data_IF_692966456296
#
_entry.id   IF_692966456296
#
_cell.length_a   1.000
_cell.length_b   1.000
_cell.length_c   1.000
_cell.angle_alpha   90.00
_cell.angle_beta   90.00
_cell.angle_gamma   90.00
#
_symmetry.space_group_name_H-M   'P 1'
#
loop_
_entity.id
_entity.type
_entity.pdbx_description
1 polymer ?
#
# COMPACT_ATOMS: atom_id res chain seq x y z
N UNK A 1 -2.40 14.36 -25.50
CA UNK A 1 -3.01 14.12 -24.25
C UNK A 1 -2.70 14.52 -23.17
N UNK A 2 -3.16 15.61 -22.65
CA UNK A 2 -2.42 16.37 -20.84
C UNK A 2 -1.92 14.95 -19.93
N UNK A 3 -0.82 14.71 -19.78
CA UNK A 3 -0.41 13.94 -19.12
C UNK A 3 -0.59 14.80 -17.81
N UNK A 4 -1.43 14.34 -16.94
CA UNK A 4 -1.89 14.99 -15.73
C UNK A 4 -0.72 15.13 -14.53
N UNK A 5 -0.31 16.02 -14.33
CA UNK A 5 0.70 16.05 -12.79
C UNK A 5 0.06 15.09 -12.33
N UNK A 6 0.56 14.14 -11.84
CA UNK A 6 0.39 13.19 -10.80
C UNK A 6 1.85 13.56 -9.72
N UNK A 7 2.92 14.00 -10.60
CA UNK A 7 4.31 13.97 -9.76
C UNK A 7 3.99 15.36 -7.71
N UNK A 8 2.59 16.02 -8.10
CA UNK A 8 2.56 16.91 -6.83
C UNK A 8 2.60 16.09 -5.40
N UNK A 9 1.75 14.80 -5.23
CA UNK A 9 1.13 14.47 -4.38
C UNK A 9 2.28 13.00 -3.60
N UNK A 10 2.98 12.24 -5.10
CA UNK A 10 4.06 11.19 -4.40
C UNK A 10 4.66 11.50 -5.49
N UNK A 11 5.62 10.45 -5.31
CA UNK A 11 7.11 10.78 -6.59
C UNK A 11 8.18 9.53 -6.32
N UNK A 12 8.73 8.33 -7.04
CA UNK A 12 9.72 7.60 -6.90
C UNK A 12 11.20 8.19 -6.87
N UNK A 13 11.73 7.69 -5.76
CA UNK A 13 13.49 8.29 -5.33
C UNK A 13 14.08 7.40 -5.45
N UNK A 14 15.06 7.60 -5.92
CA UNK A 14 16.46 6.17 -6.24
C UNK A 14 16.74 6.27 -4.70
N UNK A 15 16.64 4.83 -3.99
CA UNK A 15 17.10 4.83 -2.78
C UNK A 15 19.11 4.62 -2.87
N UNK A 16 19.77 4.87 -3.60
CA UNK A 16 21.15 5.17 -3.54
C UNK A 16 21.04 6.73 -2.79
N UNK A 17 21.74 7.12 -1.40
CA UNK A 17 21.80 8.42 -1.52
C UNK A 17 22.54 9.47 -2.30
N UNK A 18 23.83 8.42 -3.10
CA UNK A 18 24.56 9.64 -4.02
C UNK A 18 24.17 9.85 -5.54
N UNK A 19 22.91 8.97 -5.74
CA UNK A 19 22.29 8.86 -6.34
C UNK A 19 20.93 9.99 -6.09
N UNK A 20 19.97 9.78 -5.47
CA UNK A 20 18.88 10.51 -5.21
C UNK A 20 17.95 10.72 -6.06
N UNK A 21 18.43 10.54 -7.40
CA UNK A 21 17.17 10.87 -8.74
C UNK A 21 15.82 10.76 -8.46
N UNK A 22 15.05 11.63 -8.60
CA UNK A 22 13.43 11.57 -8.56
C UNK A 22 12.56 11.11 -9.72
N UNK A 23 11.29 10.69 -9.40
CA UNK A 23 10.97 10.33 -10.76
C UNK A 23 9.39 10.84 -10.66
N UNK A 24 8.25 10.85 -11.66
CA UNK A 24 7.21 10.77 -11.70
C UNK A 24 6.19 9.64 -11.18
N UNK A 25 5.12 9.14 -10.35
CA UNK A 25 4.58 8.11 -10.07
C UNK A 25 3.81 7.18 -11.08
N UNK A 26 3.38 8.69 -12.17
CA UNK A 26 2.68 8.18 -13.60
C UNK A 26 3.89 7.22 -14.44
N UNK A 27 5.26 7.80 -14.92
CA UNK A 27 6.05 7.22 -15.29
C UNK A 27 6.11 5.77 -15.16
N UNK A 28 5.58 5.11 -16.09
CA UNK A 28 6.13 3.85 -16.10
C UNK A 28 7.88 2.96 -16.29
N UNK A 29 8.78 2.88 -15.42
CA UNK A 29 10.08 2.87 -15.21
C UNK A 29 9.75 1.29 -15.28
N UNK A 30 10.81 1.18 -15.93
CA UNK A 30 11.22 -0.43 -16.35
C UNK A 30 11.54 -1.02 -14.92
N UNK A 31 11.18 -2.03 -14.64
CA UNK A 31 11.94 -3.07 -13.43
C UNK A 31 11.89 -1.89 -12.14
N UNK A 32 11.40 -1.21 -12.08
CA UNK A 32 10.81 -0.44 -10.80
C UNK A 32 12.66 0.14 -10.30
N UNK A 33 13.34 0.13 -11.15
CA UNK A 33 15.07 0.71 -11.38
C UNK A 33 15.76 2.03 -11.93
N UNK A 34 16.24 2.86 -11.20
CA UNK A 34 16.72 4.36 -11.44
C UNK A 34 17.35 3.88 -12.84
N UNK A 35 16.99 4.78 -13.57
CA UNK A 35 17.31 4.80 -15.26
C UNK A 35 19.19 5.05 -14.98
N UNK A 36 19.42 6.10 -14.18
CA UNK A 36 20.64 6.87 -13.61
C UNK A 36 21.77 5.78 -13.07
N UNK A 37 21.33 5.20 -12.57
CA UNK A 37 22.42 3.61 -11.34
C UNK A 37 22.14 2.37 -11.37
N UNK A 38 21.01 2.36 -12.03
CA UNK A 38 20.28 0.58 -11.94
C UNK A 38 19.58 0.34 -10.11
N UNK A 39 19.89 0.88 -9.34
CA UNK A 39 19.66 0.85 -8.29
C UNK A 39 17.50 0.93 -8.30
N UNK A 40 17.28 0.33 -7.34
CA UNK A 40 15.61 0.21 -6.55
C UNK A 40 15.29 1.69 -6.53
N UNK A 41 13.61 1.94 -7.10
CA UNK A 41 13.23 2.93 -6.05
C UNK A 41 12.43 2.80 -5.50
N UNK A 42 11.96 3.86 -4.32
CA UNK A 42 11.26 4.19 -3.20
C UNK A 42 10.39 5.14 -3.32
N UNK A 43 9.30 4.93 -3.26
CA UNK A 43 7.92 5.86 -3.14
C UNK A 43 8.17 6.76 -1.84
N UNK A 44 7.76 7.91 -2.04
CA UNK A 44 8.03 9.09 -1.32
C UNK A 44 6.69 9.86 -1.41
N UNK A 45 6.68 10.78 -0.67
CA UNK A 45 5.56 11.85 -0.71
C UNK A 45 5.75 13.14 -0.27
N UNK A 46 4.81 14.19 -0.77
CA UNK A 46 5.67 15.50 -0.53
C UNK A 46 4.39 15.63 0.51
N UNK A 47 4.68 15.93 1.93
CA UNK A 47 3.73 16.00 2.95
C UNK A 47 3.02 17.23 3.13
N UNK A 48 3.75 18.55 2.32
CA UNK A 48 3.32 19.79 2.71
C UNK A 48 1.65 19.92 1.89
N UNK A 49 1.90 18.76 0.90
CA UNK A 49 0.42 18.68 0.06
C UNK A 49 -0.59 17.66 0.40
N UNK A 50 -0.59 17.17 1.14
CA UNK A 50 -1.27 15.90 1.46
C UNK A 50 -1.78 15.91 2.76
N UNK A 51 -3.16 16.40 2.79
CA UNK A 51 -4.17 16.53 3.91
C UNK A 51 -4.27 15.58 4.44
N UNK A 52 -3.67 15.07 5.97
CA UNK A 52 -3.56 13.62 6.71
C UNK A 52 -4.46 14.29 7.81
N UNK A 53 -5.44 13.29 8.65
CA UNK A 53 -5.52 13.70 9.10
C UNK A 53 -4.91 13.59 10.46
N UNK A 54 -5.28 14.77 11.69
CA UNK A 54 -4.40 15.24 12.64
C UNK A 54 -3.50 13.39 14.12
N UNK A 55 -5.09 12.48 13.90
CA UNK A 55 -4.88 11.47 14.48
C UNK A 55 -5.23 10.29 13.96
N UNK A 56 -4.16 9.48 13.76
CA UNK A 56 -4.48 8.10 13.38
C UNK A 56 -5.93 7.78 14.21
N UNK A 57 -6.58 7.69 15.18
CA UNK A 57 -7.98 7.64 15.36
C UNK A 57 -9.14 7.51 14.57
N UNK A 58 -8.57 8.98 13.65
CA UNK A 58 -9.87 9.67 12.53
C UNK A 58 -9.61 9.17 11.77
N UNK A 59 -8.98 8.09 11.00
CA UNK A 59 -9.44 6.82 10.52
C UNK A 59 -10.16 5.87 10.78
N UNK A 60 -10.52 5.91 12.42
CA UNK A 60 -11.29 4.76 12.72
C UNK A 60 -13.20 5.14 12.41
N UNK A 61 -12.87 6.63 11.71
CA UNK A 61 -14.53 7.13 11.51
C UNK A 61 -15.22 6.42 10.18
N UNK A 62 -14.09 6.06 9.61
CA UNK A 62 -14.56 5.60 8.60
C UNK A 62 -15.47 3.78 8.42
N UNK A 63 -14.87 3.03 9.83
CA UNK A 63 -15.24 2.15 10.23
C UNK A 63 -17.27 1.95 10.25
N UNK A 64 -17.43 3.13 10.59
CA UNK A 64 -19.11 3.18 10.44
C UNK A 64 -19.46 3.46 8.75
N UNK A 65 -18.54 3.20 7.84
CA UNK A 65 -19.14 3.29 6.33
C UNK A 65 -18.66 2.18 5.75
N UNK A 66 -19.07 0.97 6.30
CA UNK A 66 -18.45 -0.11 5.81
C UNK A 66 -19.15 -0.87 4.16
N UNK A 67 -20.14 0.59 4.12
CA UNK A 67 -20.93 -0.11 2.41
C UNK A 67 -19.96 0.99 1.54
N UNK A 68 -19.04 2.20 1.45
CA UNK A 68 -18.41 2.17 0.52
C UNK A 68 -16.81 1.22 0.67
N UNK A 69 -16.72 0.65 -0.56
CA UNK A 69 -15.26 -0.52 -0.77
C UNK A 69 -13.88 0.40 -0.72
N UNK A 70 -13.94 1.92 -0.28
CA UNK A 70 -12.37 2.16 -0.10
C UNK A 70 -12.55 2.01 1.54
N UNK A 71 -13.54 2.85 2.16
CA UNK A 71 -13.47 2.76 3.02
C UNK A 71 -13.76 1.78 4.48
N UNK A 72 -14.54 0.47 3.37
CA UNK A 72 -13.80 -1.32 3.86
C UNK A 72 -12.53 -1.72 3.53
N UNK A 73 -12.64 -0.91 3.02
CA UNK A 73 -10.76 -1.91 2.41
C UNK A 73 -9.87 -0.81 4.39
N UNK A 74 -8.80 -2.58 4.20
CA UNK A 74 -7.97 -2.27 5.19
C UNK A 74 -6.83 -1.17 4.88
N UNK A 75 -6.73 -1.51 3.50
CA UNK A 75 -5.65 -0.62 2.57
C UNK A 75 -6.21 1.07 2.61
N UNK A 76 -7.11 0.90 1.46
CA UNK A 76 -7.82 2.32 1.62
C UNK A 76 -8.36 2.78 2.09
N UNK A 77 -8.60 2.49 3.61
CA UNK A 77 -9.51 3.53 4.66
C UNK A 77 -8.18 4.57 5.27
N UNK A 78 -6.40 3.95 4.68
CA UNK A 78 -5.90 4.88 5.04
C UNK A 78 -4.96 5.69 3.53
N UNK A 79 -5.82 5.98 2.55
CA UNK A 79 -5.52 6.14 1.55
C UNK A 79 -4.97 8.16 1.49
N UNK A 80 -4.79 8.54 2.31
CA UNK A 80 -4.36 9.70 2.31
C UNK A 80 -2.92 9.74 2.92
N UNK A 81 -2.41 8.53 3.67
CA UNK A 81 -1.03 8.41 3.59
C UNK A 81 -0.33 7.61 2.88
N UNK A 82 -1.47 6.82 1.57
CA UNK A 82 -1.22 6.53 0.18
C UNK A 82 -1.58 6.89 -0.68
N UNK A 83 -1.41 8.81 -0.97
CA UNK A 83 -2.20 9.45 -2.03
C UNK A 83 -1.48 9.95 -3.55
N UNK A 84 -1.00 8.26 -3.73
CA UNK A 84 -0.13 8.35 -5.09
C UNK A 84 -1.02 8.61 -6.13
N UNK A 85 -2.76 8.22 -6.22
CA UNK A 85 -3.20 7.99 -7.65
C UNK A 85 -4.50 8.61 -6.70
N UNK A 86 -5.74 9.11 -7.90
CA UNK A 86 -6.78 9.83 -7.35
C UNK A 86 -7.83 8.23 -7.09
N UNK A 87 -8.81 8.42 -5.98
CA UNK A 87 -9.68 7.48 -5.39
C UNK A 87 -10.03 6.65 -7.09
N UNK A 88 -10.68 7.34 -8.17
CA UNK A 88 -11.09 6.36 -9.16
C UNK A 88 -10.68 5.04 -9.87
N UNK A 89 -8.54 5.46 -9.51
CA UNK A 89 -7.99 4.58 -9.66
C UNK A 89 -7.59 2.90 -8.92
N UNK A 90 -8.49 3.75 -7.53
CA UNK A 90 -8.28 2.60 -6.42
C UNK A 90 -9.25 1.07 -7.05
N UNK A 91 -8.42 0.02 -6.85
CA UNK A 91 -8.86 -0.97 -6.71
C UNK A 91 -8.70 -1.79 -5.49
N UNK A 92 -10.13 -2.52 -4.97
CA UNK A 92 -10.23 -3.24 -3.70
C UNK A 92 -10.64 -4.41 -3.92
N UNK A 93 -10.38 -5.59 -3.26
CA UNK A 93 -11.54 -6.60 -2.84
C UNK A 93 -11.57 -6.34 -1.51
N UNK A 94 -11.51 -5.84 -0.82
CA UNK A 94 -12.04 -6.17 0.56
C UNK A 94 -10.51 -6.24 1.75
N UNK A 95 -9.46 -6.35 0.92
CA UNK A 95 -8.30 -6.83 2.08
C UNK A 95 -7.76 -6.07 3.03
N UNK A 96 -6.79 -6.20 4.09
CA UNK A 96 -6.40 -5.89 5.20
C UNK A 96 -7.22 -5.17 6.40
N UNK A 97 -8.39 -6.41 6.65
CA UNK A 97 -9.53 -6.10 7.75
C UNK A 97 -9.01 -7.85 8.24
N UNK A 98 -7.73 -7.72 8.94
CA UNK A 98 -7.14 -9.32 9.88
C UNK A 98 -7.32 -9.27 10.75
N UNK A 99 -7.55 -10.23 11.76
CA UNK A 99 -7.74 -10.36 13.24
C UNK A 99 -6.25 -9.94 13.79
N UNK A 100 -6.58 -9.15 14.87
CA UNK A 100 -5.15 -8.57 15.22
C UNK A 100 -5.55 -9.43 16.73
N UNK A 101 -5.34 -10.74 16.97
CA UNK A 101 -5.49 -11.42 18.40
C UNK A 101 -4.47 -12.14 19.30
N UNK A 102 -4.98 -11.38 20.84
CA UNK A 102 -3.60 -11.36 21.53
C UNK A 102 -3.75 -13.45 22.11
N UNK A 103 -2.93 -13.86 22.16
CA UNK A 103 -2.50 -15.06 22.30
C UNK A 103 -1.43 -15.44 23.41
N UNK A 104 -2.29 -15.73 24.73
CA UNK A 104 -1.56 -16.23 25.86
C UNK A 104 -0.65 -17.12 26.25
N UNK A 105 -1.32 -18.32 25.20
CA UNK A 105 -0.44 -19.48 24.92
C UNK A 105 1.01 -19.54 24.49
N UNK A 106 0.80 -18.72 23.08
CA UNK A 106 2.43 -18.97 22.54
C UNK A 106 3.02 -17.95 23.75
N UNK A 107 2.24 -17.11 24.16
CA UNK A 107 2.96 -16.00 25.12
C UNK A 107 3.94 -16.76 26.05
N UNK A 108 3.05 -17.45 26.98
CA UNK A 108 3.80 -18.53 27.64
C UNK A 108 4.95 -19.58 27.07
N UNK A 109 5.04 -20.28 25.60
CA UNK A 109 5.62 -20.90 24.93
C UNK A 109 6.79 -20.09 24.74
N UNK A 110 7.00 -19.04 24.90
CA UNK A 110 8.10 -17.80 24.32
C UNK A 110 8.43 -17.04 25.39
N UNK A 111 8.30 -17.66 26.76
CA UNK A 111 8.58 -16.78 27.87
C UNK A 111 8.36 -15.51 28.01
N UNK A 112 7.40 -14.87 27.44
CA UNK A 112 6.42 -13.45 27.11
C UNK A 112 5.41 -13.28 28.26
N UNK A 113 5.50 -11.83 28.94
CA UNK A 113 4.36 -11.94 29.52
C UNK A 113 2.78 -12.33 28.96
N UNK A 114 2.12 -12.83 29.49
CA UNK A 114 1.09 -12.87 29.04
C UNK A 114 -0.18 -11.44 28.81
N UNK A 115 -1.15 -11.24 27.89
CA UNK A 115 -1.80 -9.85 27.35
C UNK A 115 -0.32 -8.73 26.21
N UNK A 116 0.84 -9.53 26.35
CA UNK A 116 1.58 -8.74 25.75
C UNK A 116 1.57 -8.79 24.30
N UNK A 117 1.75 -10.22 24.34
CA UNK A 117 1.95 -10.96 22.52
C UNK A 117 0.51 -11.14 21.80
N UNK A 118 0.63 -10.99 20.50
CA UNK A 118 -0.22 -10.63 19.14
C UNK A 118 0.30 -11.46 18.03
N UNK A 119 -0.68 -11.85 17.88
CA UNK A 119 -0.47 -12.44 16.39
C UNK A 119 -1.67 -11.82 15.00
N UNK A 120 -0.99 -10.90 14.00
CA UNK A 120 -1.83 -10.62 13.24
C UNK A 120 -2.05 -11.36 12.01
N UNK A 121 -3.15 -11.68 11.85
CA UNK A 121 -3.73 -13.31 10.80
C UNK A 121 -3.63 -12.38 9.47
N UNK A 122 -2.77 -12.01 8.91
CA UNK A 122 -2.73 -11.83 7.40
C UNK A 122 -3.17 -12.82 6.20
N UNK A 123 -2.70 -13.74 6.56
CA UNK A 123 -3.57 -14.63 6.31
C UNK A 123 -5.22 -15.12 6.24
N UNK A 124 -5.92 -14.11 6.68
CA UNK A 124 -7.61 -14.11 6.03
C UNK A 124 -7.81 -13.00 5.95
N UNK A 125 -6.77 -12.31 4.84
CA UNK A 125 -7.15 -11.93 3.26
C UNK A 125 -8.21 -12.62 2.65
N UNK A 126 -8.94 -11.94 1.75
CA UNK A 126 -9.28 -13.01 0.49
C UNK A 126 -9.00 -13.62 -0.15
N UNK A 127 -7.64 -13.95 -0.81
CA UNK A 127 -6.53 -14.47 -1.62
C UNK A 127 -5.93 -15.70 -0.90
N UNK A 128 -6.24 -15.66 0.99
CA UNK A 128 -5.51 -16.44 2.12
C UNK A 128 -3.74 -15.61 1.98
N UNK A 129 -3.30 -14.32 1.70
CA UNK A 129 -2.32 -14.12 1.91
C UNK A 129 -1.93 -12.59 2.47
N UNK A 130 -1.18 -12.07 2.36
CA UNK A 130 -0.80 -10.74 3.12
C UNK A 130 -0.46 -9.83 1.51
N UNK A 131 -0.33 -10.61 0.92
CA UNK A 131 -0.29 -9.86 -0.77
C UNK A 131 -1.12 -9.18 -1.39
N UNK A 132 -2.44 -9.47 -0.66
CA UNK A 132 -3.51 -9.08 -1.19
C UNK A 132 -3.52 -7.50 -0.82
N UNK A 133 -2.84 -6.64 0.21
CA UNK A 133 -2.61 -5.25 0.85
C UNK A 133 -1.77 -4.18 -0.65
N UNK A 134 -0.70 -5.50 -1.03
CA UNK A 134 0.26 -4.82 -2.09
C UNK A 134 -0.15 -4.72 -3.35
N UNK A 135 -1.09 -5.54 -3.42
CA UNK A 135 -1.65 -5.96 -4.48
C UNK A 135 -2.55 -5.04 -5.02
N UNK A 136 -3.27 -4.39 -4.02
CA UNK A 136 -4.49 -3.37 -4.23
C UNK A 136 -4.05 -2.35 -4.57
N UNK A 137 -2.71 -1.92 -4.66
CA UNK A 137 -1.78 -0.76 -4.25
C UNK A 137 -1.00 -0.94 -5.92
N UNK A 138 -0.56 -2.07 -6.10
CA UNK A 138 0.04 -2.37 -7.42
C UNK A 138 -0.78 -2.61 -8.89
N UNK A 139 -1.94 -2.98 -8.11
CA UNK A 139 -2.94 -3.23 -9.46
C UNK A 139 -3.79 -1.50 -9.65
N UNK A 140 -3.64 -0.54 -8.69
CA UNK A 140 -4.43 0.54 -8.99
C UNK A 140 -3.41 1.56 -9.02
N UNK A 141 -2.20 1.42 -9.10
CA UNK A 141 -0.99 1.95 -9.95
C UNK A 141 -0.98 1.54 -11.71
N UNK A 142 -1.09 0.41 -11.50
CA UNK A 142 -1.13 -0.30 -13.30
C UNK A 142 -2.61 0.16 -13.72
N UNK A 143 -3.72 0.72 -13.26
CA UNK A 143 -4.64 1.16 -13.83
C UNK A 143 -4.51 3.06 -13.76
N UNK A 144 -3.85 3.60 -13.21
CA UNK A 144 -3.44 4.94 -13.37
C UNK A 144 -2.59 4.69 -14.26
N UNK A 145 -1.97 4.30 -15.05
CA UNK A 145 -0.72 4.33 -15.92
C UNK A 145 -1.22 3.76 -17.26
N UNK A 146 -2.42 3.31 -17.14
CA UNK A 146 -3.14 2.53 -18.46
C UNK A 146 -2.43 1.31 -18.28
N UNK A 147 -2.09 0.64 -18.12
CA UNK A 147 -2.05 -1.01 -18.43
C UNK A 147 -2.91 -1.54 -18.60
N UNK A 148 -2.83 -2.08 -19.76
CA UNK A 148 -3.79 -2.92 -20.26
C UNK A 148 -4.20 -4.67 -19.65
N UNK A 149 -2.82 -5.04 -19.22
CA UNK A 149 -2.73 -6.55 -18.60
C UNK A 149 -1.60 -6.14 -17.43
N UNK A 150 -1.45 -7.42 -16.75
CA UNK A 150 -0.56 -7.37 -15.74
C UNK A 150 0.12 -9.31 -15.72
N UNK A 151 0.98 -9.11 -15.71
CA UNK A 151 1.75 -10.62 -15.53
C UNK A 151 2.55 -10.92 -14.77
N UNK A 152 2.78 -11.90 -13.95
CA UNK A 152 3.43 -12.54 -12.84
C UNK A 152 4.35 -13.62 -13.42
N UNK A 153 5.13 -13.42 -13.06
CA UNK A 153 6.37 -15.08 -12.99
C UNK A 153 6.52 -15.33 -11.80
N UNK A 154 5.52 -15.90 -10.85
CA UNK A 154 5.76 -16.50 -9.52
C UNK A 154 4.79 -17.52 -9.42
N UNK A 155 5.11 -18.58 -8.73
CA UNK A 155 4.37 -20.03 -8.14
C UNK A 155 4.01 -19.98 -7.27
N UNK A 156 3.54 -18.79 -5.88
CA UNK A 156 3.23 -18.90 -4.92
C UNK A 156 2.21 -17.46 -5.00
N UNK A 157 1.59 -16.98 -3.92
CA UNK A 157 1.28 -16.18 -3.34
C UNK A 157 0.92 -14.90 -4.07
N UNK A 158 1.70 -14.64 -5.11
CA UNK A 158 1.64 -13.43 -6.04
C UNK A 158 0.92 -13.50 -7.00
N UNK A 159 0.81 -14.80 -7.59
CA UNK A 159 0.11 -15.13 -8.76
C UNK A 159 -1.48 -14.65 -8.66
#
# INVERSE_FOLDING_TARGET
MSAQKHADAAFQKCINPDCGAEFDCGSAIGGFKCPACGELLDAQYNWDKIEVPDKLSDFAKRWANRKTPLDFSGVWRFRELLAFCEDKYKVTIGEGQTILQQNDLVAEYVDTRQGCLYLQYEGLNPSGSFKDNGMAAAFSHAKMIGASSSACASTGNTS
#
